data_IF_578242792519
#
_entry.id   IF_578242792519
#
_cell.length_a   1.000
_cell.length_b   1.000
_cell.length_c   1.000
_cell.angle_alpha   90.00
_cell.angle_beta   90.00
_cell.angle_gamma   90.00
#
_symmetry.space_group_name_H-M   'P 1'
#
loop_
_entity.id
_entity.type
_entity.pdbx_description
1 polymer ?
#
# COMPACT_ATOMS: atom_id res chain seq x y z
N UNK A 1 40.94 -15.92 1.84
CA UNK A 1 40.79 -14.69 1.06
C UNK A 1 39.15 -14.43 1.37
N UNK A 2 38.85 -13.67 2.33
CA UNK A 2 36.85 -13.85 2.25
C UNK A 2 36.61 -12.75 1.70
N UNK A 3 35.88 -13.35 1.11
CA UNK A 3 35.02 -12.38 -0.15
C UNK A 3 34.14 -11.66 0.58
N UNK A 4 33.99 -10.17 1.13
CA UNK A 4 33.31 -9.05 0.96
C UNK A 4 31.92 -9.38 -0.04
N UNK A 5 31.07 -9.87 0.90
CA UNK A 5 29.86 -9.35 -0.04
C UNK A 5 29.65 -8.01 0.35
N UNK A 6 29.61 -7.22 -0.74
CA UNK A 6 29.06 -5.76 -0.92
C UNK A 6 27.57 -5.91 -0.54
N UNK A 7 27.20 -6.03 0.70
CA UNK A 7 26.00 -5.51 0.86
C UNK A 7 25.66 -3.95 0.30
N UNK A 8 24.88 -4.34 -0.68
CA UNK A 8 24.97 -3.63 -1.99
C UNK A 8 23.79 -2.48 -0.90
N UNK A 9 24.13 -1.40 -0.45
CA UNK A 9 23.47 -0.17 -0.10
C UNK A 9 22.03 -0.27 -0.60
N UNK A 10 21.18 -0.92 -0.10
CA UNK A 10 19.62 -0.40 -0.48
C UNK A 10 19.35 0.87 -0.33
N UNK A 11 19.45 1.95 -1.43
CA UNK A 11 18.92 3.38 -1.37
C UNK A 11 17.53 3.05 -1.34
N UNK A 12 17.58 4.19 0.23
CA UNK A 12 16.46 4.73 0.25
C UNK A 12 15.64 4.72 -1.05
N UNK A 13 14.97 4.24 -0.95
CA UNK A 13 13.89 4.74 -2.39
C UNK A 13 12.60 4.98 -2.09
N UNK A 14 12.02 5.95 -2.36
CA UNK A 14 10.55 6.64 -2.12
C UNK A 14 9.99 6.40 -3.14
N UNK A 15 8.47 5.59 -2.88
CA UNK A 15 7.40 5.20 -3.56
C UNK A 15 6.29 6.46 -3.27
N UNK A 16 5.40 6.85 -4.48
CA UNK A 16 4.40 7.52 -3.95
C UNK A 16 3.48 6.92 -4.71
N UNK A 17 2.11 6.99 -3.95
CA UNK A 17 0.69 6.59 -4.59
C UNK A 17 -0.35 7.72 -3.91
N UNK A 18 -0.98 8.18 -5.03
CA UNK A 18 -1.90 9.31 -4.91
C UNK A 18 -3.42 8.61 -5.06
N UNK A 19 -4.30 8.57 -4.11
CA UNK A 19 -5.28 8.21 -4.29
C UNK A 19 -6.30 8.84 -4.66
N UNK A 20 -7.87 8.39 -5.73
CA UNK A 20 -8.48 9.25 -5.62
C UNK A 20 -9.46 10.15 -4.82
N UNK A 21 -9.25 10.29 -3.19
CA UNK A 21 -10.22 10.38 -2.01
C UNK A 21 -9.18 10.34 -1.06
N UNK A 22 -9.35 11.31 -0.39
CA UNK A 22 -8.33 11.32 0.86
C UNK A 22 -8.64 10.22 1.82
N UNK A 23 -7.39 10.05 2.10
CA UNK A 23 -7.14 8.84 2.66
C UNK A 23 -7.25 9.23 4.41
N UNK A 24 -8.17 8.25 5.27
CA UNK A 24 -8.22 8.68 6.42
C UNK A 24 -7.50 7.69 7.36
N UNK A 25 -7.46 6.53 7.09
CA UNK A 25 -6.16 5.70 7.70
C UNK A 25 -5.79 4.36 6.47
N UNK A 26 -4.57 4.19 7.14
CA UNK A 26 -3.14 3.09 6.64
C UNK A 26 -2.95 2.32 7.11
N UNK A 27 -2.68 1.17 6.94
CA UNK A 27 -1.76 -0.19 7.46
C UNK A 27 -1.43 -1.09 6.46
N UNK A 28 -0.12 -1.33 7.30
CA UNK A 28 0.55 -2.55 6.44
C UNK A 28 0.20 -3.75 6.51
N UNK A 29 0.23 -4.53 5.46
CA UNK A 29 -0.06 -6.05 5.53
C UNK A 29 0.81 -6.96 6.44
N UNK A 30 0.86 -7.15 7.32
CA UNK A 30 1.76 -8.31 8.20
C UNK A 30 2.12 -9.69 7.12
N UNK A 31 1.54 -10.27 6.05
CA UNK A 31 1.24 -11.19 5.18
C UNK A 31 2.68 -11.52 4.78
N UNK A 32 3.56 -12.44 5.13
CA UNK A 32 5.32 -13.06 4.46
C UNK A 32 5.07 -12.95 3.16
N UNK A 33 3.96 -13.49 2.53
CA UNK A 33 3.92 -13.55 0.82
C UNK A 33 3.74 -12.38 -0.18
N UNK A 34 3.21 -11.72 0.97
CA UNK A 34 2.90 -10.18 -0.01
C UNK A 34 3.57 -9.24 0.30
N UNK A 35 4.83 -9.14 0.15
CA UNK A 35 5.57 -7.64 0.37
C UNK A 35 5.09 -6.41 0.00
N UNK A 36 5.30 -5.00 1.10
CA UNK A 36 4.81 -4.13 -0.06
C UNK A 36 3.44 -3.64 -0.18
N UNK A 37 2.66 -4.21 0.89
CA UNK A 37 1.13 -4.10 0.61
C UNK A 37 0.31 -3.08 1.28
N UNK A 38 -0.29 -2.44 1.45
CA UNK A 38 -0.85 -1.40 2.15
C UNK A 38 -2.56 -1.92 1.87
N UNK A 39 -3.36 -1.74 3.33
CA UNK A 39 -4.52 -0.77 2.89
C UNK A 39 -4.77 0.24 3.48
N UNK A 40 -5.55 0.86 2.48
CA UNK A 40 -5.83 2.02 2.53
C UNK A 40 -7.51 2.52 2.25
N UNK A 41 -7.81 3.71 3.80
CA UNK A 41 -9.09 3.67 3.58
C UNK A 41 -9.54 5.29 3.25
N UNK A 42 -10.91 5.39 2.98
CA UNK A 42 -11.05 6.92 2.14
C UNK A 42 -11.93 7.83 3.58
N UNK A 43 -11.79 8.64 3.52
CA UNK A 43 -12.83 9.64 3.99
C UNK A 43 -13.51 10.23 3.10
N UNK A 44 -14.85 9.76 2.82
CA UNK A 44 -15.74 10.47 1.92
C UNK A 44 -16.73 11.19 2.91
N UNK A 45 -17.34 11.83 2.16
CA UNK A 45 -18.31 13.19 2.78
C UNK A 45 -20.14 12.28 2.83
N UNK A 46 -20.42 11.27 2.24
CA UNK A 46 -20.91 10.05 1.93
C UNK A 46 -20.92 8.75 3.08
N UNK A 47 -21.78 8.33 2.78
CA UNK A 47 -22.24 6.89 3.61
C UNK A 47 -21.41 5.44 2.52
N UNK A 48 -20.37 6.21 1.20
CA UNK A 48 -20.04 5.58 0.70
C UNK A 48 -18.41 5.38 0.74
N UNK A 49 -17.84 5.04 2.01
CA UNK A 49 -16.53 4.97 2.54
C UNK A 49 -15.62 3.78 1.39
N UNK A 50 -14.53 3.64 1.02
CA UNK A 50 -13.99 2.66 0.34
C UNK A 50 -12.58 2.14 1.12
N UNK A 51 -12.26 0.83 0.81
CA UNK A 51 -11.60 0.17 1.22
C UNK A 51 -10.67 -0.40 0.48
N UNK A 52 -9.36 0.11 -0.16
CA UNK A 52 -8.59 -0.85 -0.52
C UNK A 52 -7.46 -1.10 -0.23
N UNK A 53 -6.82 -2.14 -1.14
CA UNK A 53 -5.32 -3.17 -0.91
C UNK A 53 -4.60 -2.47 -2.03
N UNK A 54 -3.50 -1.81 -1.91
CA UNK A 54 -2.67 -1.54 -2.72
C UNK A 54 -1.33 -2.35 -2.54
N UNK A 55 -0.44 -2.90 -3.54
CA UNK A 55 0.95 -3.49 -3.45
C UNK A 55 1.53 -2.86 -4.78
N UNK A 56 2.94 -2.53 -3.84
CA UNK A 56 4.23 -2.00 -4.84
C UNK A 56 4.32 -3.34 -5.58
N UNK A 57 4.69 -2.97 -7.16
CA UNK A 57 5.47 -3.56 -7.93
C UNK A 57 6.83 -3.60 -8.33
N UNK A 58 7.42 -4.45 -7.36
CA UNK A 58 9.35 -4.25 -7.05
C UNK A 58 9.67 -4.05 -8.76
N UNK A 59 9.05 -4.57 -9.51
CA UNK A 59 9.41 -4.09 -11.01
C UNK A 59 9.58 -2.68 -11.91
N UNK A 60 8.20 -2.37 -11.57
CA UNK A 60 8.33 -1.48 -12.18
C UNK A 60 8.03 0.18 -10.97
N UNK A 61 8.07 -0.21 -9.51
CA UNK A 61 7.87 0.91 -8.57
C UNK A 61 7.01 1.42 -8.36
N UNK A 62 5.81 0.80 -9.16
CA UNK A 62 4.56 1.60 -8.77
C UNK A 62 3.68 1.03 -8.02
N UNK A 63 2.82 0.94 -7.15
CA UNK A 63 1.72 0.81 -6.14
C UNK A 63 0.63 0.20 -7.47
N UNK A 64 0.31 -0.38 -7.99
CA UNK A 64 -1.10 -1.36 -8.26
C UNK A 64 -2.47 -1.67 -7.46
N UNK A 65 -3.35 -0.57 -7.48
CA UNK A 65 -4.49 -1.46 -7.28
C UNK A 65 -5.49 -2.22 -8.03
N UNK A 66 -5.78 -3.44 -7.53
CA UNK A 66 -6.84 -4.20 -7.89
C UNK A 66 -7.93 -3.88 -7.22
N UNK A 67 -9.35 -3.67 -8.27
CA UNK A 67 -10.25 -3.59 -8.56
C UNK A 67 -10.89 -4.74 -7.44
N UNK A 68 -10.69 -6.25 -7.75
CA UNK A 68 -10.92 -6.63 -6.56
C UNK A 68 -11.09 -6.78 -5.64
N UNK A 69 -9.67 -6.07 -4.87
CA UNK A 69 -9.44 -5.63 -3.53
C UNK A 69 -10.06 -4.71 -3.32
N UNK A 70 -10.99 -3.86 -3.61
CA UNK A 70 -11.67 -2.38 -3.27
C UNK A 70 -13.12 -2.98 -2.88
N UNK A 71 -13.63 -2.83 -2.10
CA UNK A 71 -15.11 -2.47 -1.33
C UNK A 71 -15.64 -1.77 -0.26
N UNK A 72 -16.84 -1.23 -0.53
CA UNK A 72 -17.85 -0.65 -0.16
C UNK A 72 -17.88 -0.63 1.73
N UNK A 73 -17.61 0.89 2.09
CA UNK A 73 -17.70 0.75 3.98
C UNK A 73 -18.33 1.76 4.65
N UNK A 74 -19.34 1.45 5.18
CA UNK A 74 -20.41 2.57 5.41
C UNK A 74 -19.46 3.75 5.99
N UNK A 75 -18.73 3.48 6.86
CA UNK A 75 -17.99 4.18 7.94
C UNK A 75 -16.64 4.41 7.67
N UNK A 76 -16.22 5.66 8.38
CA UNK A 76 -14.44 5.97 7.97
C UNK A 76 -13.70 4.72 8.09
N UNK A 77 -12.98 4.23 7.87
CA UNK A 77 -12.16 2.90 8.32
C UNK A 77 -11.14 3.28 9.79
N UNK A 78 -11.55 2.61 10.89
CA UNK A 78 -10.42 3.03 12.25
C UNK A 78 -10.29 1.55 12.16
N UNK A 79 -8.39 1.71 11.76
CA UNK A 79 -7.57 0.49 12.14
C UNK A 79 -6.06 1.73 12.49
#
# INVERSE_FOLDING_TARGET
MEGYAQDSQKKSEIYTYDAPWQIYGMNWSVRKDKKFRLGIGSFLEEYNNKVEIIELDEETGEFKNDLRLVFDHPYPTTK
#
